data_IF_441173386315
#
_entry.id   IF_441173386315
#
_cell.length_a   1.000
_cell.length_b   1.000
_cell.length_c   1.000
_cell.angle_alpha   90.00
_cell.angle_beta   90.00
_cell.angle_gamma   90.00
#
_symmetry.space_group_name_H-M   'P 1'
#
loop_
_entity.id
_entity.type
_entity.pdbx_description
1 polymer ?
#
# COMPACT_ATOMS: atom_id res chain seq x y z
N UNK A 1 -17.67 2.88 -9.07
CA UNK A 1 -16.48 3.52 -8.75
C UNK A 1 -15.62 3.72 -9.82
N UNK A 2 -15.43 5.03 -9.74
CA UNK A 2 -14.67 5.64 -11.27
C UNK A 2 -13.24 5.16 -10.75
N UNK A 3 -12.27 5.25 -11.97
CA UNK A 3 -10.92 5.28 -11.22
C UNK A 3 -10.33 6.55 -10.79
N UNK A 4 -10.97 7.64 -10.71
CA UNK A 4 -10.37 8.30 -9.44
C UNK A 4 -10.64 8.01 -8.20
N UNK A 5 -12.44 7.83 -7.98
CA UNK A 5 -12.50 7.09 -6.81
C UNK A 5 -12.30 6.48 -6.02
N UNK A 6 -11.47 5.14 -7.16
CA UNK A 6 -10.55 4.21 -6.78
C UNK A 6 -9.05 4.20 -6.02
N UNK A 7 -8.73 5.45 -6.46
CA UNK A 7 -7.56 5.82 -6.75
C UNK A 7 -7.15 6.91 -5.73
N UNK A 8 -8.15 7.76 -5.42
CA UNK A 8 -8.57 8.54 -3.85
C UNK A 8 -8.87 7.45 -2.72
N UNK A 9 -9.48 6.65 -2.76
CA UNK A 9 -9.74 5.88 -1.74
C UNK A 9 -8.95 4.89 -1.27
N UNK A 10 -7.55 4.32 -2.37
CA UNK A 10 -6.50 3.64 -1.61
C UNK A 10 -5.36 4.70 -1.52
N UNK A 11 -5.89 5.70 -1.97
CA UNK A 11 -4.45 6.71 -1.29
C UNK A 11 -4.52 6.94 0.08
N UNK A 12 -5.77 7.15 0.57
CA UNK A 12 -6.23 7.50 1.90
C UNK A 12 -5.92 6.27 2.71
N UNK A 13 -6.46 4.90 2.28
CA UNK A 13 -6.12 4.35 2.79
C UNK A 13 -4.93 3.62 3.07
N UNK A 14 -3.89 3.81 2.39
CA UNK A 14 -2.46 4.11 2.29
C UNK A 14 -1.84 4.74 3.45
N UNK A 15 -2.07 6.41 3.23
CA UNK A 15 -1.93 7.06 4.32
C UNK A 15 -2.27 6.91 5.64
N UNK A 16 -3.77 6.38 6.07
CA UNK A 16 -4.25 5.90 7.17
C UNK A 16 -3.46 4.59 7.88
N UNK A 17 -2.56 3.81 7.26
CA UNK A 17 -2.15 2.63 7.92
C UNK A 17 -0.76 2.97 7.88
N UNK A 18 -0.17 3.79 7.06
CA UNK A 18 0.90 4.86 7.10
C UNK A 18 1.02 5.70 9.22
N UNK A 19 0.04 6.40 8.74
CA UNK A 19 0.01 7.12 10.28
C UNK A 19 -0.18 6.16 11.55
N UNK A 20 -1.00 5.17 11.50
CA UNK A 20 -1.03 4.32 12.51
C UNK A 20 0.25 3.12 12.87
N UNK A 21 1.12 3.59 11.97
CA UNK A 21 2.39 2.43 11.81
C UNK A 21 3.50 3.07 12.32
N UNK A 22 3.17 4.52 12.30
CA UNK A 22 4.55 5.92 12.64
C UNK A 22 3.57 6.43 13.61
N UNK A 23 3.42 6.76 14.83
CA UNK A 23 2.37 7.73 15.11
C UNK A 23 3.22 8.71 15.97
N UNK A 24 2.45 9.84 15.02
CA UNK A 24 3.17 10.98 14.59
C UNK A 24 4.13 11.94 13.83
N UNK A 25 3.66 10.66 13.06
CA UNK A 25 4.73 10.91 11.70
C UNK A 25 3.82 10.61 10.70
N UNK A 26 3.47 11.69 9.49
CA UNK A 26 2.19 11.53 7.79
C UNK A 26 3.16 10.59 7.43
N UNK A 27 2.82 9.96 6.42
CA UNK A 27 3.17 9.16 5.26
C UNK A 27 3.26 10.10 4.36
N UNK A 28 4.36 9.63 3.62
CA UNK A 28 4.47 10.49 2.02
C UNK A 28 4.07 9.46 0.99
N UNK A 29 3.45 10.22 -0.14
CA UNK A 29 3.27 9.37 -1.39
C UNK A 29 4.92 9.69 -1.94
N UNK A 30 5.30 8.69 -1.96
CA UNK A 30 6.75 8.50 -3.21
C UNK A 30 6.59 7.98 -4.59
N UNK A 31 5.28 7.42 -4.82
CA UNK A 31 4.41 6.84 -6.13
C UNK A 31 3.32 6.96 -6.12
N UNK A 32 2.99 7.37 -7.36
CA UNK A 32 1.28 7.43 -7.24
C UNK A 32 1.22 7.88 -9.16
N UNK A 33 0.96 6.64 -9.80
CA UNK A 33 0.75 5.99 -11.54
C UNK A 33 -0.86 5.77 -11.78
N UNK A 34 -0.64 6.14 -12.95
CA UNK A 34 -1.94 5.34 -13.35
C UNK A 34 -3.27 6.83 -13.97
N UNK A 35 -3.67 6.06 -14.53
CA UNK A 35 -4.75 4.87 -15.36
C UNK A 35 -2.92 4.26 -16.11
N UNK A 36 -2.70 3.39 -15.67
CA UNK A 36 -2.01 2.15 -16.68
C UNK A 36 -3.31 1.22 -17.14
N UNK A 37 -2.97 1.05 -18.05
CA UNK A 37 -3.69 -0.60 -19.16
C UNK A 37 -2.69 -1.75 -19.02
N UNK A 38 -2.63 -2.43 -18.11
CA UNK A 38 -1.72 -3.79 -18.43
C UNK A 38 -2.32 -4.31 -19.31
N UNK A 39 -2.96 -4.69 -20.63
CA UNK A 39 -3.53 -5.32 -21.59
C UNK A 39 -3.47 -3.85 -22.78
N UNK A 40 -3.21 -2.96 -22.69
CA UNK A 40 -2.51 -2.52 -24.26
C UNK A 40 -1.82 -2.93 -25.66
N UNK A 41 -2.82 -2.69 -26.67
CA UNK A 41 -2.30 -2.87 -27.71
C UNK A 41 -1.50 -0.94 -27.83
N UNK A 42 -0.68 -0.79 -28.81
CA UNK A 42 0.40 0.18 -28.91
C UNK A 42 -0.08 1.47 -29.70
N UNK A 43 -1.43 1.80 -29.67
CA UNK A 43 -2.62 2.63 -29.55
C UNK A 43 -3.81 3.36 -28.55
N UNK A 44 -3.35 2.50 -27.17
CA UNK A 44 -3.63 3.21 -26.06
C UNK A 44 -4.73 2.38 -25.59
N UNK A 45 -5.09 1.52 -26.68
CA UNK A 45 -6.77 0.79 -26.46
C UNK A 45 -6.59 -0.62 -25.56
N UNK A 46 -7.33 -0.53 -24.23
CA UNK A 46 -7.72 -1.52 -23.73
C UNK A 46 -8.82 -1.66 -22.58
N UNK A 47 -9.54 -3.12 -22.45
CA UNK A 47 -10.45 -2.87 -21.27
C UNK A 47 -10.43 -2.14 -20.28
N UNK A 48 -9.27 -2.87 -19.72
CA UNK A 48 -9.06 -2.20 -17.95
C UNK A 48 -7.88 -1.55 -17.32
N UNK A 49 -8.10 -0.65 -16.89
CA UNK A 49 -7.18 0.61 -16.10
C UNK A 49 -6.88 -0.30 -14.36
N UNK A 50 -5.83 0.05 -14.36
CA UNK A 50 -5.07 0.37 -12.77
C UNK A 50 -4.76 1.52 -12.24
N UNK A 51 -4.49 1.58 -10.90
CA UNK A 51 -3.47 2.75 -10.39
C UNK A 51 -2.77 1.76 -9.36
N UNK A 52 -1.41 2.38 -9.05
CA UNK A 52 -0.55 1.84 -8.11
C UNK A 52 0.02 2.98 -7.19
N UNK A 53 0.09 3.18 -6.04
CA UNK A 53 0.19 4.09 -5.37
C UNK A 53 1.20 3.75 -4.41
N UNK A 54 2.00 4.08 -3.40
CA UNK A 54 3.17 3.32 -3.24
C UNK A 54 3.31 4.94 -2.31
N UNK A 55 3.08 4.48 -0.64
CA UNK A 55 3.46 5.93 1.32
C UNK A 55 4.82 4.75 1.41
N UNK A 56 5.37 5.86 1.59
CA UNK A 56 6.61 5.54 2.44
C UNK A 56 6.73 6.29 4.17
N UNK A 57 6.75 5.93 5.44
CA UNK A 57 6.48 6.53 6.22
C UNK A 57 7.55 5.65 7.46
N UNK A 58 8.23 6.44 8.55
CA UNK A 58 9.42 5.95 9.15
C UNK A 58 9.72 7.43 10.18
N UNK A 59 10.52 6.74 11.65
CA UNK A 59 10.81 7.41 12.50
C UNK A 59 12.32 7.18 12.70
N UNK A 60 13.03 8.10 11.90
CA UNK A 60 15.11 7.66 12.06
C UNK A 60 15.26 7.66 13.09
N UNK A 61 14.85 7.90 14.53
CA UNK A 61 15.22 7.61 16.07
C UNK A 61 14.51 6.07 16.48
N UNK A 62 13.41 5.51 15.51
CA UNK A 62 12.91 4.38 16.09
C UNK A 62 13.35 3.25 15.26
N UNK A 63 13.49 2.08 15.24
CA UNK A 63 13.54 0.98 14.33
C UNK A 63 13.46 -0.42 15.04
N UNK A 64 11.72 -0.58 14.86
CA UNK A 64 11.15 -1.45 15.37
C UNK A 64 10.45 -1.78 14.38
N UNK A 65 11.13 -2.62 12.85
CA UNK A 65 9.92 -2.86 11.61
C UNK A 65 9.00 -3.98 11.76
N UNK A 66 9.03 -5.05 12.92
CA UNK A 66 8.18 -5.58 13.28
C UNK A 66 7.32 -5.43 13.86
N UNK A 67 7.52 -3.92 14.72
CA UNK A 67 6.49 -3.05 15.41
C UNK A 67 5.83 -2.51 14.83
N UNK A 68 6.19 -1.68 13.36
CA UNK A 68 5.85 -0.89 12.32
C UNK A 68 5.00 -1.45 11.52
N UNK A 69 5.02 -2.91 10.72
CA UNK A 69 4.44 -3.94 10.18
C UNK A 69 3.20 -4.02 10.93
N UNK A 70 3.21 -4.63 12.07
CA UNK A 70 2.00 -5.00 13.24
C UNK A 70 1.18 -4.00 13.08
N UNK A 71 1.49 -2.80 13.46
CA UNK A 71 0.37 -1.37 13.54
C UNK A 71 -0.41 -1.29 12.49
N UNK A 72 0.95 -1.38 10.91
CA UNK A 72 0.58 -1.01 9.44
C UNK A 72 -1.05 -2.12 9.54
N UNK A 73 -0.38 -3.35 9.45
CA UNK A 73 -1.65 -4.55 9.33
C UNK A 73 -2.68 -4.31 10.59
N UNK A 74 -2.59 -4.01 11.60
CA UNK A 74 -3.72 -4.02 12.61
C UNK A 74 -4.39 -2.76 11.99
N UNK A 75 -4.18 -1.46 11.54
CA UNK A 75 -5.01 -0.21 11.15
C UNK A 75 -5.51 -0.45 9.78
N UNK A 76 -4.94 -1.62 9.04
CA UNK A 76 -5.91 -2.16 7.89
C UNK A 76 -7.05 -3.02 7.95
N UNK A 77 -6.91 -3.65 9.11
CA UNK A 77 -7.77 -4.74 9.63
C UNK A 77 -8.57 -4.04 10.09
N UNK A 78 -8.20 -2.96 10.82
CA UNK A 78 -9.81 -2.24 11.91
C UNK A 78 -10.24 -1.36 10.73
N UNK A 79 -10.24 -1.17 9.64
CA UNK A 79 -10.56 -0.70 8.19
C UNK A 79 -11.04 -1.28 7.75
N UNK A 80 -11.34 -2.46 7.56
CA UNK A 80 -11.89 -4.12 6.93
C UNK A 80 -11.28 -4.38 5.94
N UNK A 81 -9.81 -4.39 5.87
CA UNK A 81 -8.91 -5.06 4.98
C UNK A 81 -8.77 -6.55 5.59
N UNK A 82 -8.62 -7.89 4.76
CA UNK A 82 -7.97 -9.00 5.03
C UNK A 82 -6.86 -9.11 4.79
N UNK A 83 -5.87 -9.28 6.12
CA UNK A 83 -4.28 -8.75 6.08
C UNK A 83 -3.50 -10.15 6.16
N UNK A 84 -2.85 -11.06 5.56
CA UNK A 84 -1.71 -12.23 5.85
C UNK A 84 -0.24 -11.67 5.80
N UNK A 85 -0.09 -11.62 7.40
CA UNK A 85 1.57 -12.14 7.37
C UNK A 85 2.52 -12.88 7.07
N UNK A 86 3.14 -12.57 6.16
CA UNK A 86 4.46 -13.98 5.34
C UNK A 86 5.27 -13.88 6.52
N UNK A 87 5.88 -15.05 6.38
CA UNK A 87 7.41 -15.28 7.28
C UNK A 87 8.36 -14.78 6.93
N UNK A 88 9.13 -13.75 8.24
CA UNK A 88 10.12 -13.47 8.23
C UNK A 88 11.11 -13.85 6.96
N UNK A 89 12.02 -13.04 6.25
CA UNK A 89 13.39 -13.59 5.32
C UNK A 89 14.58 -12.55 5.63
N UNK A 90 15.31 -12.76 6.00
CA UNK A 90 16.74 -11.86 5.93
C UNK A 90 16.12 -10.62 6.55
N UNK A 91 15.91 -10.31 7.85
CA UNK A 91 15.38 -9.08 8.10
C UNK A 91 14.05 -8.32 7.37
N UNK A 92 13.33 -8.89 6.42
CA UNK A 92 12.49 -8.92 5.31
C UNK A 92 11.11 -9.27 6.04
N UNK A 93 10.19 -8.25 6.62
CA UNK A 93 9.05 -8.10 7.39
C UNK A 93 7.91 -7.98 6.40
N UNK A 94 6.89 -8.58 5.97
CA UNK A 94 6.38 -8.50 5.29
C UNK A 94 4.49 -8.88 5.37
N UNK A 95 3.66 -8.45 4.83
CA UNK A 95 2.47 -8.36 4.70
C UNK A 95 1.74 -8.11 3.92
N UNK A 96 0.46 -8.68 3.11
CA UNK A 96 -0.34 -8.28 1.77
C UNK A 96 -1.87 -8.60 2.82
N UNK A 97 -2.29 -7.13 1.99
CA UNK A 97 -3.89 -7.00 2.41
C UNK A 97 -4.71 -6.72 1.58
N UNK A 98 -5.81 -7.56 1.40
CA UNK A 98 -6.92 -7.40 0.44
C UNK A 98 -8.15 -7.05 0.41
N UNK A 99 -9.02 -5.86 -0.24
CA UNK A 99 -10.81 -5.70 -0.01
C UNK A 99 -11.22 -5.08 -1.11
N UNK A 100 -11.96 -5.90 -1.61
CA UNK A 100 -12.73 -4.93 -2.53
C UNK A 100 -12.48 -5.32 -3.79
N UNK A 101 -11.24 -5.88 -4.42
CA UNK A 101 -10.41 -5.82 -5.51
C UNK A 101 -9.36 -5.63 -5.64
N UNK A 102 -9.11 -4.49 -4.37
CA UNK A 102 -7.68 -3.60 -3.77
C UNK A 102 -6.85 -4.65 -3.47
N UNK A 103 -5.52 -4.22 -3.55
CA UNK A 103 -4.75 -4.78 -3.28
C UNK A 103 -3.51 -3.69 -2.34
N UNK A 104 -3.20 -4.51 -0.63
CA UNK A 104 -2.13 -3.91 -0.40
C UNK A 104 -0.72 -4.68 -0.10
N UNK A 105 0.86 -4.17 -0.24
CA UNK A 105 1.79 -4.76 -0.04
C UNK A 105 2.65 -3.96 1.14
N UNK A 106 3.11 -4.37 2.34
CA UNK A 106 3.63 -3.51 3.48
C UNK A 106 4.56 -4.07 3.17
N UNK A 107 5.88 -3.45 3.46
CA UNK A 107 7.61 -3.68 3.00
C UNK A 107 8.19 -3.23 4.99
N UNK A 108 8.73 -3.92 5.75
CA UNK A 108 9.28 -3.15 6.52
C UNK A 108 11.00 -3.82 6.46
N UNK A 109 12.20 -3.28 6.86
CA UNK A 109 13.41 -4.07 6.64
C UNK A 109 14.21 -3.40 8.72
N UNK A 110 14.54 -4.93 8.76
CA UNK A 110 15.64 -4.63 10.08
C UNK A 110 16.78 -3.24 10.12
N UNK A 111 16.89 -3.06 8.45
CA UNK A 111 18.08 -2.10 8.68
C UNK A 111 17.95 -0.90 8.10
N UNK A 112 16.62 -0.64 8.25
CA UNK A 112 16.09 0.53 7.68
C UNK A 112 14.75 1.27 8.67
N UNK A 113 14.68 2.43 8.71
CA UNK A 113 13.86 3.08 9.67
C UNK A 113 12.61 3.10 9.04
N UNK A 114 12.45 2.59 7.76
CA UNK A 114 11.04 3.35 6.25
C UNK A 114 10.65 1.84 6.33
N UNK A 115 9.34 2.03 6.79
CA UNK A 115 8.29 1.36 6.29
C UNK A 115 7.55 2.12 4.77
N UNK A 116 7.55 0.92 3.83
CA UNK A 116 6.39 0.98 2.50
C UNK A 116 5.48 0.17 2.45
N UNK A 117 4.31 0.77 2.03
CA UNK A 117 3.30 0.38 2.16
C UNK A 117 2.95 1.05 0.69
N UNK A 118 2.86 -0.42 -0.42
CA UNK A 118 2.45 -0.16 -1.83
C UNK A 118 1.17 -0.62 -2.30
N UNK A 119 0.31 -0.29 -2.69
CA UNK A 119 -1.22 -0.93 -3.23
C UNK A 119 -1.64 -0.46 -4.66
N UNK A 120 -2.99 -1.18 -5.48
CA UNK A 120 -3.08 -1.06 -6.17
C UNK A 120 -4.59 -1.49 -6.26
N UNK A 121 -5.49 -0.45 -7.42
CA UNK A 121 -6.99 -0.56 -6.97
C UNK A 121 -7.54 -1.98 -8.02
N UNK A 122 -8.33 -2.30 -8.25
CA UNK A 122 -9.12 -3.43 -9.54
C UNK A 122 -8.95 -2.47 -9.99
N UNK A 123 -9.04 -3.39 -11.38
CA UNK A 123 -9.07 -3.65 -12.82
C UNK A 123 -10.50 -2.85 -12.80
N UNK A 124 -10.73 -1.36 -13.29
CA UNK A 124 -11.97 -1.18 -13.18
C UNK A 124 -11.71 -0.55 -15.25
N UNK A 125 -13.17 -1.18 -16.19
CA UNK A 125 -13.18 -0.68 -16.88
C UNK A 125 -13.37 0.98 -17.48
N UNK A 126 -12.64 1.05 -18.46
CA UNK A 126 -11.88 2.22 -19.21
C UNK A 126 -13.38 2.92 -19.66
#
# INVERSE_FOLDING_TARGET
MTLTEARDFLRAELLAAAAGAVPGYEGVVTHDVGPVNPGVLSDGSGPDTICSITVENGDPSVTDPAGELAAAVAALTARGWHAVVAPVENGHHRATAERDGFQVTIHAWDNEWRLTLSGETPSIPA
#
